data_IF_568284366195
#
_entry.id   IF_568284366195
#
_cell.length_a   1.000
_cell.length_b   1.000
_cell.length_c   1.000
_cell.angle_alpha   90.00
_cell.angle_beta   90.00
_cell.angle_gamma   90.00
#
_symmetry.space_group_name_H-M   'P 1'
#
loop_
_entity.id
_entity.type
_entity.pdbx_description
1 polymer ?
#
# COMPACT_ATOMS: atom_id res chain seq x y z
N UNK A 1 13.00 -15.70 37.85
CA UNK A 1 11.96 -14.71 37.61
C UNK A 1 12.66 -13.55 37.24
N UNK A 2 12.78 -13.19 35.96
CA UNK A 2 12.85 -11.83 35.48
C UNK A 2 12.24 -11.93 33.98
N UNK A 3 11.72 -10.27 33.47
CA UNK A 3 10.93 -9.91 31.96
C UNK A 3 11.21 -10.29 31.05
N UNK A 4 10.48 -11.32 30.15
CA UNK A 4 11.11 -11.74 29.20
C UNK A 4 11.04 -10.54 28.05
N UNK A 5 12.35 -9.54 27.34
CA UNK A 5 11.85 -8.49 27.01
C UNK A 5 11.05 -9.00 25.19
N UNK A 6 9.96 -8.44 25.23
CA UNK A 6 9.45 -8.58 24.08
C UNK A 6 10.17 -7.73 22.48
N UNK A 7 11.10 -8.64 22.21
CA UNK A 7 11.42 -8.48 20.69
C UNK A 7 10.19 -7.49 19.53
N UNK A 8 10.65 -6.30 19.46
CA UNK A 8 9.63 -6.17 17.90
C UNK A 8 10.57 -6.58 17.09
N UNK A 9 10.04 -7.63 16.70
CA UNK A 9 11.02 -7.76 15.34
C UNK A 9 9.82 -7.64 13.96
N UNK A 10 10.18 -7.12 13.54
CA UNK A 10 9.73 -6.54 11.68
C UNK A 10 10.48 -7.79 10.92
N UNK A 11 9.70 -9.04 10.45
CA UNK A 11 9.39 -9.39 8.79
C UNK A 11 7.72 -10.31 8.53
N UNK A 12 7.53 -9.81 7.18
CA UNK A 12 6.96 -10.87 6.55
C UNK A 12 7.91 -11.25 5.58
N UNK A 13 7.27 -12.98 5.47
CA UNK A 13 7.26 -13.73 4.25
C UNK A 13 6.67 -13.58 3.39
N UNK A 14 6.98 -12.71 2.25
CA UNK A 14 6.08 -12.59 1.00
C UNK A 14 6.13 -14.51 0.04
N UNK A 15 4.94 -14.80 0.31
CA UNK A 15 4.77 -16.07 -0.43
C UNK A 15 4.32 -15.79 -1.69
N UNK A 16 5.27 -15.91 -2.64
CA UNK A 16 4.79 -15.51 -4.48
C UNK A 16 3.79 -16.49 -4.74
N UNK A 17 3.19 -16.59 -5.74
CA UNK A 17 2.16 -17.28 -6.30
C UNK A 17 2.14 -17.27 -7.49
N UNK A 18 3.17 -18.25 -8.03
CA UNK A 18 3.27 -18.93 -9.52
C UNK A 18 2.93 -17.38 -10.81
N UNK A 19 4.61 -17.09 -11.03
CA UNK A 19 4.70 -16.70 -12.09
C UNK A 19 6.30 -17.72 -12.29
N UNK A 20 6.52 -18.45 -12.98
CA UNK A 20 7.43 -18.99 -13.65
C UNK A 20 8.80 -18.62 -13.39
N UNK A 21 9.47 -18.49 -12.59
CA UNK A 21 10.59 -17.78 -12.11
C UNK A 21 10.94 -19.02 -11.39
N UNK A 22 12.72 -19.50 -11.89
CA UNK A 22 12.95 -20.62 -11.37
C UNK A 22 13.76 -20.46 -10.18
N UNK A 23 13.92 -21.57 -9.60
CA UNK A 23 14.14 -21.69 -7.73
C UNK A 23 15.42 -21.16 -7.16
N UNK A 24 16.49 -20.14 -8.09
CA UNK A 24 17.13 -19.41 -8.28
C UNK A 24 17.33 -18.25 -7.90
N UNK A 25 16.33 -17.59 -8.34
CA UNK A 25 15.64 -16.09 -7.74
C UNK A 25 15.09 -16.26 -6.22
N UNK A 26 14.37 -16.95 -5.71
CA UNK A 26 13.85 -17.37 -4.34
C UNK A 26 14.80 -16.97 -3.57
N UNK A 27 16.30 -17.02 -3.60
CA UNK A 27 17.12 -16.00 -2.41
C UNK A 27 17.69 -14.65 -2.46
N UNK A 28 17.16 -14.18 -3.32
CA UNK A 28 17.67 -12.36 -3.17
C UNK A 28 16.03 -11.67 -2.46
N UNK A 29 16.33 -11.54 -0.97
CA UNK A 29 15.42 -11.18 0.06
C UNK A 29 15.20 -9.34 -0.64
N UNK A 30 14.29 -9.04 -1.69
CA UNK A 30 14.31 -7.68 -1.72
C UNK A 30 13.76 -6.97 -0.81
N UNK A 31 14.71 -5.89 -0.55
CA UNK A 31 14.16 -5.07 0.47
C UNK A 31 13.10 -4.33 0.48
N UNK A 32 12.77 -3.61 1.59
CA UNK A 32 11.50 -3.43 1.99
C UNK A 32 11.30 -2.11 1.25
N UNK A 33 12.03 -1.23 1.31
CA UNK A 33 12.33 0.12 0.49
C UNK A 33 12.38 0.01 -0.51
N UNK A 34 12.99 -0.68 -1.37
CA UNK A 34 12.61 -1.23 -2.75
C UNK A 34 11.42 -1.15 -2.76
N UNK A 35 10.43 -1.98 -2.51
CA UNK A 35 9.36 -2.41 -2.63
C UNK A 35 8.18 -0.86 -2.80
N UNK A 36 8.24 -0.68 -1.71
CA UNK A 36 8.32 0.69 -1.02
C UNK A 36 8.03 1.89 -2.74
N UNK A 37 9.65 1.93 -3.09
CA UNK A 37 9.25 2.88 -3.87
C UNK A 37 8.91 2.32 -5.43
N UNK A 38 8.61 1.23 -5.98
CA UNK A 38 8.08 0.77 -7.04
C UNK A 38 6.68 1.25 -7.33
N UNK A 39 5.98 2.02 -6.62
CA UNK A 39 4.61 3.10 -6.77
C UNK A 39 4.88 4.00 -7.23
N UNK A 40 5.95 4.93 -6.97
CA UNK A 40 6.26 5.74 -7.40
C UNK A 40 7.02 5.60 -8.89
N UNK A 41 7.51 4.93 -8.79
CA UNK A 41 8.49 4.52 -10.59
C UNK A 41 6.75 4.53 -11.51
N UNK A 42 5.87 3.41 -11.26
CA UNK A 42 5.08 3.24 -11.48
C UNK A 42 4.26 4.52 -12.16
N UNK A 43 4.25 5.59 -11.47
CA UNK A 43 3.40 6.73 -11.36
C UNK A 43 4.04 7.37 -12.65
N UNK A 44 5.39 7.37 -12.46
CA UNK A 44 6.01 8.23 -13.14
C UNK A 44 6.19 7.86 -14.88
N UNK A 45 6.11 6.59 -14.57
CA UNK A 45 6.22 5.82 -16.24
C UNK A 45 4.83 5.83 -16.75
N UNK A 46 4.09 6.37 -15.52
CA UNK A 46 2.23 6.06 -16.29
C UNK A 46 2.12 7.60 -16.89
N UNK A 47 2.93 8.54 -16.52
CA UNK A 47 2.81 10.24 -16.96
C UNK A 47 3.70 10.41 -18.15
N UNK A 48 4.85 9.30 -18.24
CA UNK A 48 5.84 9.30 -19.62
C UNK A 48 4.92 8.80 -20.64
N UNK A 49 4.40 7.85 -20.23
CA UNK A 49 3.59 6.58 -21.00
C UNK A 49 2.20 7.29 -21.99
N UNK A 50 1.78 8.27 -21.03
CA UNK A 50 0.25 8.93 -21.15
C UNK A 50 0.94 10.72 -22.55
N UNK A 51 2.34 10.70 -21.92
CA UNK A 51 2.98 12.12 -23.18
C UNK A 51 3.68 11.02 -24.36
N UNK A 52 3.58 9.82 -24.91
CA UNK A 52 4.05 9.42 -25.68
C UNK A 52 5.00 9.38 -25.48
N UNK A 53 6.14 9.70 -24.73
CA UNK A 53 7.66 8.93 -24.57
C UNK A 53 7.74 7.57 -24.16
N UNK A 54 8.32 7.40 -25.38
CA UNK A 54 9.17 6.05 -25.69
C UNK A 54 10.30 5.22 -24.81
N UNK A 55 11.30 6.23 -24.68
CA UNK A 55 12.55 5.87 -23.68
C UNK A 55 12.41 7.38 -22.81
N UNK A 56 13.28 6.10 -21.65
CA UNK A 56 13.65 7.43 -20.44
C UNK A 56 14.91 6.75 -19.88
N UNK A 57 15.90 7.82 -19.53
CA UNK A 57 17.32 7.51 -18.92
C UNK A 57 17.10 7.46 -17.09
N UNK A 58 18.22 6.76 -16.65
CA UNK A 58 17.50 7.29 -15.35
C UNK A 58 18.38 8.32 -14.90
N UNK A 59 18.47 9.25 -15.50
CA UNK A 59 18.30 10.82 -14.86
C UNK A 59 17.23 11.55 -15.11
N UNK A 60 16.60 11.71 -16.36
CA UNK A 60 15.41 11.77 -16.51
C UNK A 60 14.32 11.76 -15.48
N UNK A 61 14.18 10.26 -15.31
CA UNK A 61 12.93 9.87 -14.58
C UNK A 61 13.48 9.57 -13.19
N UNK A 62 14.89 10.01 -12.55
CA UNK A 62 15.20 10.39 -11.50
C UNK A 62 15.13 12.01 -11.22
N UNK A 63 15.18 12.71 -12.11
CA UNK A 63 14.56 14.71 -12.27
C UNK A 63 13.15 14.66 -11.66
N UNK A 64 12.37 13.74 -11.93
CA UNK A 64 10.63 14.05 -12.20
C UNK A 64 10.51 13.16 -11.22
N UNK A 65 11.53 12.31 -10.26
CA UNK A 65 10.92 11.57 -8.92
C UNK A 65 11.24 12.17 -7.49
N UNK A 66 12.40 12.98 -8.09
CA UNK A 66 13.21 13.36 -6.83
C UNK A 66 14.31 12.42 -6.58
N UNK A 67 14.60 11.00 -7.01
CA UNK A 67 15.75 10.33 -7.04
C UNK A 67 16.55 9.95 -7.45
N UNK A 68 17.78 9.89 -7.35
CA UNK A 68 19.24 9.33 -7.77
C UNK A 68 19.32 8.39 -8.37
N UNK A 69 19.63 8.65 -9.41
CA UNK A 69 19.93 7.89 -10.95
C UNK A 69 20.35 6.52 -10.71
N UNK A 70 21.75 6.66 -9.57
CA UNK A 70 21.92 5.04 -9.48
C UNK A 70 21.04 4.50 -8.75
N UNK A 71 20.23 5.38 -7.06
CA UNK A 71 19.27 4.49 -6.79
C UNK A 71 18.54 3.54 -7.70
N UNK A 72 17.77 4.45 -8.61
CA UNK A 72 16.31 3.55 -9.61
C UNK A 72 17.69 2.90 -10.18
N UNK A 73 18.50 2.74 -10.61
CA UNK A 73 19.27 1.40 -11.37
C UNK A 73 19.68 0.22 -10.30
N UNK A 74 20.02 0.47 -9.01
CA UNK A 74 19.91 -0.11 -7.87
C UNK A 74 18.66 -0.73 -7.69
N UNK A 75 17.58 -0.06 -7.78
CA UNK A 75 16.07 -0.63 -7.27
C UNK A 75 15.66 -2.12 -8.70
N UNK A 76 15.85 -1.47 -9.84
CA UNK A 76 15.39 -1.96 -10.96
C UNK A 76 16.10 -3.01 -11.14
N UNK A 77 17.37 -3.36 -10.75
CA UNK A 77 18.17 -4.69 -10.74
C UNK A 77 17.99 -5.90 -10.14
N UNK A 78 17.04 -5.55 -8.55
CA UNK A 78 16.39 -6.64 -8.38
C UNK A 78 15.18 -7.42 -8.89
N UNK A 79 14.96 -6.98 -9.56
CA UNK A 79 13.50 -7.47 -10.37
C UNK A 79 13.91 -8.05 -12.23
N UNK A 80 15.23 -8.06 -12.29
CA UNK A 80 15.40 -8.22 -13.80
C UNK A 80 16.43 -7.10 -14.29
N UNK A 81 17.05 -7.34 -15.59
CA UNK A 81 17.79 -6.49 -16.43
C UNK A 81 16.47 -6.02 -17.06
N UNK A 82 16.20 -4.15 -16.71
CA UNK A 82 15.58 -3.34 -17.82
C UNK A 82 16.74 -3.25 -18.63
N UNK A 83 15.97 -2.90 -19.51
CA UNK A 83 17.11 -1.98 -20.48
C UNK A 83 18.43 -2.55 -21.22
N UNK A 84 19.29 -1.41 -21.90
CA UNK A 84 19.99 -2.28 -22.04
C UNK A 84 21.70 -0.73 -22.43
N UNK A 85 22.49 -0.90 -22.14
CA UNK A 85 23.69 -0.29 -21.36
C UNK A 85 23.82 0.93 -22.31
N UNK A 86 23.48 2.34 -21.99
CA UNK A 86 23.93 3.27 -23.11
C UNK A 86 21.90 3.65 -23.58
N UNK A 87 21.04 3.52 -23.67
CA UNK A 87 19.77 3.19 -24.27
C UNK A 87 18.34 3.64 -23.34
N UNK A 88 18.74 3.81 -22.01
CA UNK A 88 17.64 4.01 -21.63
C UNK A 88 16.53 3.03 -21.27
N UNK A 89 15.46 3.02 -20.30
CA UNK A 89 13.95 2.15 -20.70
C UNK A 89 13.56 2.43 -21.77
N UNK A 90 12.77 1.12 -22.06
CA UNK A 90 11.32 1.78 -22.86
C UNK A 90 10.42 1.67 -21.97
N UNK A 91 9.86 2.83 -21.90
CA UNK A 91 8.58 3.51 -21.45
C UNK A 91 7.65 2.22 -21.05
N UNK A 92 7.26 1.71 -22.08
CA UNK A 92 5.27 0.82 -21.75
C UNK A 92 6.26 -0.46 -21.28
N UNK A 93 6.89 -1.10 -21.61
CA UNK A 93 7.91 -2.17 -21.19
C UNK A 93 8.15 -2.25 -19.72
N UNK A 94 8.75 -1.64 -19.34
CA UNK A 94 9.12 -0.94 -18.07
C UNK A 94 7.95 -0.93 -16.89
N UNK A 95 6.94 0.25 -17.93
CA UNK A 95 5.71 0.40 -17.04
C UNK A 95 4.92 -1.13 -16.82
N UNK A 96 4.46 -2.23 -17.98
CA UNK A 96 4.32 -3.32 -18.09
C UNK A 96 4.48 -4.41 -16.79
N UNK A 97 6.05 -4.54 -16.69
CA UNK A 97 6.81 -5.31 -15.97
C UNK A 97 6.34 -4.80 -14.45
N UNK A 98 6.88 -3.74 -14.32
CA UNK A 98 6.79 -3.07 -12.74
C UNK A 98 5.15 -3.27 -12.39
N UNK A 99 3.87 -3.07 -13.09
CA UNK A 99 3.06 -3.40 -12.84
C UNK A 99 2.21 -4.62 -12.39
N UNK A 100 3.20 -5.62 -13.48
CA UNK A 100 3.17 -6.92 -12.75
C UNK A 100 3.54 -7.57 -11.78
N UNK A 101 4.72 -6.92 -11.40
CA UNK A 101 5.43 -7.29 -9.73
C UNK A 101 4.41 -6.46 -9.08
N UNK A 102 3.97 -5.41 -9.20
CA UNK A 102 3.28 -5.33 -8.10
C UNK A 102 1.46 -5.40 -8.13
N UNK A 103 1.21 -6.32 -9.02
CA UNK A 103 0.20 -6.79 -9.49
C UNK A 103 -0.95 -6.05 -9.55
N UNK A 104 -0.55 -5.08 -10.40
CA UNK A 104 -1.45 -3.90 -10.87
C UNK A 104 -2.43 -4.47 -12.43
N UNK A 105 -1.88 -5.81 -12.33
CA UNK A 105 -2.52 -6.37 -13.45
C UNK A 105 -4.35 -7.07 -13.35
N UNK A 106 -4.45 -7.00 -12.00
CA UNK A 106 -5.72 -7.50 -11.38
C UNK A 106 -6.38 -7.26 -10.89
N UNK A 107 -7.84 -7.08 -10.56
CA UNK A 107 -8.24 -6.47 -9.57
C UNK A 107 -7.87 -7.12 -7.53
N UNK A 108 -7.91 -5.94 -6.86
CA UNK A 108 -8.16 -6.08 -5.43
C UNK A 108 -9.30 -5.86 -4.89
N UNK A 109 -9.88 -6.22 -4.36
CA UNK A 109 -11.13 -6.57 -3.28
C UNK A 109 -10.85 -5.94 -1.99
N UNK A 110 -11.85 -4.92 -1.66
CA UNK A 110 -11.47 -3.91 -0.69
C UNK A 110 -12.67 -4.17 0.50
N UNK A 111 -12.55 -3.99 1.32
CA UNK A 111 -13.03 -3.90 2.59
C UNK A 111 -13.28 -2.68 3.52
N UNK A 112 -14.03 -1.31 3.60
CA UNK A 112 -13.68 -0.38 4.86
C UNK A 112 -14.53 -0.73 6.02
N UNK A 113 -13.70 -0.37 7.23
CA UNK A 113 -14.39 -0.58 8.40
C UNK A 113 -14.19 0.82 9.56
N UNK A 114 -15.19 1.34 9.40
CA UNK A 114 -15.71 2.69 10.35
C UNK A 114 -16.21 3.44 9.10
N UNK A 115 -17.42 4.10 9.06
CA UNK A 115 -18.15 4.75 7.65
C UNK A 115 -18.50 6.10 8.35
N UNK A 116 -17.67 6.11 9.63
CA UNK A 116 -17.54 7.60 9.59
C UNK A 116 -17.63 8.78 8.68
N UNK A 117 -16.78 9.87 8.74
CA UNK A 117 -16.48 11.05 7.64
C UNK A 117 -15.22 10.50 6.86
N UNK A 118 -14.33 9.95 7.33
CA UNK A 118 -13.14 9.65 6.84
C UNK A 118 -13.46 8.43 5.96
N UNK A 119 -13.98 7.21 6.54
CA UNK A 119 -14.56 6.30 5.35
C UNK A 119 -15.37 6.57 4.70
N UNK A 120 -16.32 7.65 4.87
CA UNK A 120 -17.58 8.28 3.80
C UNK A 120 -16.00 8.49 2.70
N UNK A 121 -15.06 9.33 3.25
CA UNK A 121 -14.51 10.00 1.94
C UNK A 121 -13.51 8.74 1.10
N UNK A 122 -12.91 7.83 1.89
CA UNK A 122 -12.43 6.74 1.53
C UNK A 122 -13.23 5.86 0.30
N UNK A 123 -14.65 5.74 0.39
CA UNK A 123 -15.49 4.86 -0.25
C UNK A 123 -15.69 5.82 -1.47
N UNK A 124 -16.15 7.16 -1.24
CA UNK A 124 -15.87 7.89 -2.66
C UNK A 124 -15.03 8.12 -3.34
N UNK A 125 -14.18 8.08 -2.98
CA UNK A 125 -12.73 8.09 -4.01
C UNK A 125 -12.21 7.55 -4.90
N UNK A 126 -12.74 7.97 -6.18
CA UNK A 126 -12.63 7.73 -7.60
C UNK A 126 -11.15 6.52 -7.67
N UNK A 127 -10.21 7.62 -6.96
CA UNK A 127 -8.97 7.25 -7.53
C UNK A 127 -8.53 5.71 -6.91
N UNK A 128 -9.57 5.04 -6.41
CA UNK A 128 -8.91 3.14 -6.70
C UNK A 128 -9.15 2.49 -7.45
N UNK A 129 -10.36 3.09 -8.23
CA UNK A 129 -10.87 1.75 -9.52
C UNK A 129 -10.01 1.92 -10.71
N UNK A 130 -9.39 3.25 -11.39
CA UNK A 130 -8.15 3.10 -12.46
C UNK A 130 -7.32 2.06 -12.37
N UNK A 131 -6.81 2.14 -10.58
CA UNK A 131 -5.43 0.96 -10.35
C UNK A 131 -5.79 -0.01 -9.64
N UNK A 132 -6.84 -1.03 -10.12
CA UNK A 132 -7.40 -2.07 -10.00
C UNK A 132 -7.74 -2.36 -8.54
N UNK A 133 -8.52 -1.43 -7.55
CA UNK A 133 -8.58 -1.57 -6.18
C UNK A 133 -10.68 -1.49 -6.17
N UNK A 134 -11.43 -1.90 -5.77
CA UNK A 134 -12.08 -2.33 -5.55
C UNK A 134 -12.84 -2.35 -4.25
N UNK A 135 -13.63 -1.73 -3.95
CA UNK A 135 -14.41 -1.36 -2.81
C UNK A 135 -15.69 -2.45 -2.91
N UNK A 136 -15.75 -3.88 -2.18
CA UNK A 136 -16.87 -4.89 -2.23
C UNK A 136 -17.70 -4.51 -1.00
N UNK A 137 -17.37 -3.89 0.01
CA UNK A 137 -17.61 -4.17 1.66
C UNK A 137 -17.34 -3.12 2.53
N UNK A 138 -18.52 -2.56 3.34
CA UNK A 138 -18.62 -1.48 4.27
C UNK A 138 -19.19 -1.71 5.72
N UNK A 139 -18.45 -1.59 6.56
CA UNK A 139 -18.81 -1.88 8.12
C UNK A 139 -18.87 -0.80 8.88
N UNK A 140 -19.91 -0.62 9.82
CA UNK A 140 -19.74 -0.10 11.22
C UNK A 140 -20.82 -0.98 12.09
N UNK A 141 -20.63 0.03 13.28
CA UNK A 141 -21.25 -0.43 14.50
C UNK A 141 -22.38 -0.17 15.11
N UNK A 142 -22.32 1.48 14.53
CA UNK A 142 -23.34 2.46 14.17
C UNK A 142 -24.89 2.41 13.58
N UNK A 143 -25.82 1.56 14.87
CA UNK A 143 -27.09 1.07 13.76
C UNK A 143 -27.66 2.06 12.90
N UNK A 144 -27.25 3.48 13.43
CA UNK A 144 -28.55 4.93 12.35
C UNK A 144 -27.32 4.36 10.54
N UNK A 145 -25.89 3.66 11.02
CA UNK A 145 -25.23 3.63 9.28
C UNK A 145 -25.65 2.25 8.55
N UNK A 146 -25.95 1.29 9.39
CA UNK A 146 -26.38 -0.06 9.06
C UNK A 146 -27.20 -0.20 8.19
N UNK A 147 -27.10 -0.49 6.46
CA UNK A 147 -28.12 -0.30 5.60
C UNK A 147 -28.18 0.59 4.79
N UNK A 148 -27.54 1.77 4.95
CA UNK A 148 -27.37 2.55 4.11
C UNK A 148 -26.39 2.45 3.18
N UNK A 149 -26.04 3.58 1.82
CA UNK A 149 -25.39 3.09 0.73
C UNK A 149 -24.63 4.76 0.10
N UNK A 150 -23.22 4.01 0.18
CA UNK A 150 -22.34 4.92 0.17
C UNK A 150 -21.32 4.51 -0.89
N UNK A 151 -21.55 5.41 -2.06
CA UNK A 151 -20.85 4.72 -3.61
C UNK A 151 -21.11 3.25 -4.08
N UNK A 152 -22.74 3.20 -3.96
CA UNK A 152 -23.12 2.09 -4.43
C UNK A 152 -22.99 0.52 -2.86
N UNK A 153 -22.12 0.52 -2.51
CA UNK A 153 -22.41 -0.49 -0.97
C UNK A 153 -22.66 0.06 -0.16
N UNK A 154 -23.59 -1.25 0.06
CA UNK A 154 -24.62 -1.50 1.27
C UNK A 154 -23.14 -1.57 2.45
N UNK A 155 -23.80 -0.28 3.81
CA UNK A 155 -23.08 -0.73 5.00
C UNK A 155 -23.07 -1.84 6.01
N UNK A 156 -22.70 -3.03 6.22
CA UNK A 156 -22.95 -3.67 6.87
C UNK A 156 -23.10 -3.70 8.50
N UNK A 157 -23.48 -4.50 9.57
CA UNK A 157 -23.32 -4.71 10.95
C UNK A 157 -21.63 -5.38 10.96
N UNK A 158 -20.80 -5.04 11.63
CA UNK A 158 -19.53 -5.43 12.05
C UNK A 158 -19.73 -7.34 12.40
N UNK A 159 -20.75 -7.66 12.77
CA UNK A 159 -21.35 -9.01 13.13
C UNK A 159 -20.99 -9.80 11.80
N UNK A 160 -21.35 -9.08 10.98
CA UNK A 160 -21.08 -10.02 9.40
C UNK A 160 -20.05 -10.09 8.64
N UNK A 161 -18.87 -9.28 9.76
CA UNK A 161 -17.56 -8.90 8.85
C UNK A 161 -16.91 -10.43 8.38
N UNK A 162 -16.94 -11.93 9.34
CA UNK A 162 -16.26 -12.26 8.92
C UNK A 162 -16.94 -13.25 7.61
N UNK A 163 -18.07 -13.82 7.67
CA UNK A 163 -18.95 -14.45 6.34
C UNK A 163 -19.12 -13.74 5.22
N UNK A 164 -19.34 -12.00 4.95
CA UNK A 164 -19.04 -11.49 4.23
C UNK A 164 -17.56 -11.09 3.37
N UNK A 165 -16.25 -11.48 4.51
CA UNK A 165 -14.94 -11.19 3.89
C UNK A 165 -14.51 -12.14 3.35
N UNK A 166 -15.06 -13.89 3.62
CA UNK A 166 -15.19 -14.75 3.04
C UNK A 166 -15.71 -15.10 1.43
N UNK A 167 -17.04 -14.60 1.68
CA UNK A 167 -18.02 -14.47 0.61
C UNK A 167 -17.51 -13.67 -0.63
N UNK A 168 -17.23 -12.45 0.00
CA UNK A 168 -16.82 -11.32 -1.14
C UNK A 168 -15.07 -11.40 -1.76
N UNK A 169 -14.63 -12.57 -0.85
CA UNK A 169 -12.91 -13.15 -1.22
C UNK A 169 -12.37 -11.11 -1.00
N UNK A 170 -12.07 -10.65 -0.13
CA UNK A 170 -11.23 -9.27 0.37
C UNK A 170 -10.18 -9.59 0.61
N UNK A 171 -9.30 -8.92 0.16
CA UNK A 171 -8.08 -9.34 -0.43
C UNK A 171 -7.44 -7.80 0.88
N UNK A 172 -7.92 -7.32 0.57
CA UNK A 172 -7.53 -5.84 1.61
C UNK A 172 -8.02 -5.28 2.84
N UNK A 173 -8.66 -4.98 4.07
CA UNK A 173 -9.16 -3.78 4.82
C UNK A 173 -8.68 -2.70 4.83
N UNK A 174 -9.10 -1.62 4.91
CA UNK A 174 -8.93 -0.07 5.33
C UNK A 174 -9.82 0.11 6.65
N UNK A 175 -9.15 0.38 7.75
CA UNK A 175 -9.51 0.52 8.78
C UNK A 175 -9.30 1.80 9.16
N UNK A 176 -10.64 2.36 9.05
CA UNK A 176 -10.93 4.20 9.64
C UNK A 176 -12.04 4.73 10.81
N UNK A 177 -11.40 3.64 11.71
CA UNK A 177 -12.25 3.60 13.30
C UNK A 177 -11.42 4.84 14.23
N UNK A 178 -11.59 5.33 14.92
CA UNK A 178 -10.81 5.43 16.31
C UNK A 178 -10.10 4.63 16.76
N UNK A 179 -8.80 5.30 17.34
CA UNK A 179 -7.33 4.80 17.24
C UNK A 179 -7.79 3.84 19.03
N UNK A 180 -8.93 4.02 20.05
CA UNK A 180 -8.90 3.27 20.92
C UNK A 180 -9.87 1.78 20.46
N UNK A 181 -10.48 1.56 19.03
CA UNK A 181 -11.14 0.86 18.44
C UNK A 181 -10.37 0.11 17.46
N UNK A 182 -9.39 0.47 17.17
CA UNK A 182 -8.44 0.04 15.91
C UNK A 182 -8.02 -1.46 16.26
N UNK A 183 -7.34 -1.52 17.04
CA UNK A 183 -6.24 -2.89 17.20
C UNK A 183 -7.58 -4.21 17.64
N UNK A 184 -8.69 -4.37 18.10
CA UNK A 184 -10.14 -5.07 17.70
C UNK A 184 -10.40 -5.24 16.81
N UNK A 185 -10.47 -4.29 15.89
CA UNK A 185 -11.30 -4.72 14.42
C UNK A 185 -9.91 -4.99 13.89
N UNK A 186 -8.93 -4.86 13.93
CA UNK A 186 -7.27 -5.20 13.17
C UNK A 186 -7.83 -6.72 13.35
N UNK A 187 -8.07 -7.37 14.84
CA UNK A 187 -7.93 -8.70 15.44
C UNK A 187 -8.70 -9.53 14.25
N UNK A 188 -10.33 -9.07 14.26
CA UNK A 188 -11.44 -9.49 13.74
C UNK A 188 -10.92 -9.63 12.32
N UNK A 189 -10.41 -8.53 11.71
CA UNK A 189 -10.42 -8.35 10.05
C UNK A 189 -9.11 -10.02 10.00
N UNK A 190 -7.96 -10.27 10.73
CA UNK A 190 -6.75 -10.91 10.53
C UNK A 190 -7.59 -12.46 11.36
N UNK A 191 -8.39 -12.12 12.29
CA UNK A 191 -8.96 -13.82 12.17
C UNK A 191 -10.46 -14.33 11.11
N UNK A 192 -10.64 -13.24 10.42
CA UNK A 192 -11.54 -13.44 9.53
C UNK A 192 -10.70 -13.63 8.19
N UNK A 193 -9.15 -13.82 8.13
CA UNK A 193 -8.43 -14.46 6.78
C UNK A 193 -7.97 -13.44 6.27
N UNK A 194 -7.68 -11.98 6.29
CA UNK A 194 -7.70 -11.05 5.53
C UNK A 194 -6.26 -10.73 6.12
N UNK A 195 -5.16 -10.75 5.38
CA UNK A 195 -3.93 -10.11 4.67
C UNK A 195 -2.68 -9.31 4.67
N UNK A 196 -3.91 -8.18 4.45
CA UNK A 196 -2.89 -7.02 4.12
C UNK A 196 -4.27 -5.92 4.83
N UNK A 197 -3.79 -4.80 5.47
CA UNK A 197 -4.97 -4.37 6.38
C UNK A 197 -4.05 -2.85 6.24
N UNK A 198 -4.90 -1.57 5.58
CA UNK A 198 -4.66 -0.14 5.72
C UNK A 198 -5.07 0.66 7.08
N UNK A 199 -4.12 0.94 8.11
CA UNK A 199 -4.98 1.63 8.79
C UNK A 199 -4.82 3.06 8.89
N UNK A 200 -6.19 4.19 8.87
CA UNK A 200 -5.91 5.38 8.87
C UNK A 200 -5.64 6.12 10.66
N UNK A 201 -5.95 4.88 11.61
CA UNK A 201 -6.08 5.03 12.72
C UNK A 201 -4.41 5.01 13.35
N UNK A 202 -4.03 6.58 13.82
CA UNK A 202 -2.92 6.53 14.50
C UNK A 202 -2.24 5.46 15.54
N UNK A 203 -2.36 4.43 15.43
CA UNK A 203 -1.83 3.04 16.44
C UNK A 203 -0.40 2.07 15.70
N UNK A 204 -0.06 1.59 16.86
CA UNK A 204 1.28 1.17 16.83
C UNK A 204 0.48 -0.70 16.75
N UNK A 205 -0.35 -0.74 15.67
CA UNK A 205 -1.08 -2.03 15.73
C UNK A 205 0.12 -3.42 15.74
N UNK A 206 -0.49 -4.27 16.46
CA UNK A 206 -0.08 -5.87 16.11
C UNK A 206 -1.11 -6.72 15.55
N UNK A 207 0.01 -7.23 14.51
CA UNK A 207 -0.40 -8.52 13.39
C UNK A 207 0.24 -10.08 13.35
N UNK A 208 0.30 -10.63 13.21
CA UNK A 208 0.75 -11.97 13.05
C UNK A 208 2.15 -11.43 12.08
N UNK A 209 3.07 -12.89 11.72
CA UNK A 209 4.06 -11.79 11.04
C UNK A 209 3.68 -12.40 9.41
N UNK A 210 2.45 -13.14 9.42
CA UNK A 210 1.86 -13.38 7.86
C UNK A 210 0.94 -12.02 7.34
N UNK A 211 0.66 -11.59 8.13
CA UNK A 211 0.23 -10.10 7.89
C UNK A 211 0.37 -8.69 7.93
N UNK A 212 0.12 -8.16 6.89
CA UNK A 212 1.20 -6.57 6.52
C UNK A 212 -0.18 -5.81 6.88
N UNK A 213 0.07 -5.06 8.05
CA UNK A 213 -0.54 -4.00 8.32
C UNK A 213 0.50 -2.36 8.48
N UNK A 214 0.10 -1.24 7.49
CA UNK A 214 0.40 0.02 6.92
C UNK A 214 -0.47 1.20 7.88
N UNK A 215 0.55 1.74 8.32
CA UNK A 215 -0.06 2.93 8.68
C UNK A 215 -0.03 4.39 7.72
N UNK A 216 -1.46 4.79 7.38
CA UNK A 216 -1.50 6.24 7.24
C UNK A 216 -1.71 7.53 8.45
N UNK A 217 -0.93 8.16 8.71
CA UNK A 217 -0.67 9.03 9.36
C UNK A 217 -0.35 10.44 9.08
N UNK A 218 -1.20 11.49 8.76
CA UNK A 218 -1.01 12.70 8.21
C UNK A 218 -0.11 13.69 8.84
N UNK A 219 -0.35 13.41 10.67
CA UNK A 219 0.61 14.14 11.46
C UNK A 219 1.65 13.68 11.57
N UNK A 220 2.07 12.36 11.56
CA UNK A 220 3.99 11.84 11.24
C UNK A 220 4.80 12.72 10.16
N UNK A 221 3.54 12.51 9.17
CA UNK A 221 4.14 13.17 7.98
C UNK A 221 4.48 14.89 8.18
N UNK A 222 3.38 15.81 8.71
CA UNK A 222 3.70 17.00 9.34
C UNK A 222 5.17 17.40 10.01
N UNK A 223 4.67 16.61 11.38
CA UNK A 223 6.13 16.27 11.90
C UNK A 223 7.33 16.34 11.21
N UNK A 224 7.49 15.38 10.44
CA UNK A 224 8.77 15.42 9.25
C UNK A 224 9.15 16.83 8.59
N UNK A 225 7.77 17.68 8.45
CA UNK A 225 7.69 18.49 8.06
C UNK A 225 8.81 19.94 8.69
N UNK A 226 8.27 19.97 9.75
CA UNK A 226 8.14 21.05 10.69
C UNK A 226 9.81 21.00 11.37
N UNK A 227 10.99 19.86 10.92
CA UNK A 227 12.11 19.84 11.48
C UNK A 227 12.96 20.70 10.51
N UNK A 228 12.10 20.80 9.08
CA UNK A 228 13.05 21.56 8.25
C UNK A 228 12.49 23.09 7.94
N UNK A 229 10.92 23.49 8.55
CA UNK A 229 10.77 24.89 8.81
C UNK A 229 11.06 25.02 9.87
N UNK A 230 11.90 24.48 11.18
CA UNK A 230 12.39 25.26 12.13
C UNK A 230 13.69 25.68 12.08
N UNK A 231 14.39 24.56 11.63
CA UNK A 231 16.15 25.80 10.56
C UNK A 231 15.66 26.27 9.79
N UNK A 232 14.85 26.69 9.02
CA UNK A 232 14.93 27.90 8.07
C UNK A 232 14.35 29.36 8.63
N UNK A 233 14.06 29.22 9.87
CA UNK A 233 13.37 30.44 10.43
C UNK A 233 15.31 30.45 11.53
N UNK A 234 15.71 29.52 12.01
CA UNK A 234 16.91 29.86 12.71
C UNK A 234 18.12 30.38 12.14
N UNK A 235 18.01 30.15 10.57
CA UNK A 235 18.68 30.99 9.40
C UNK A 235 18.75 32.13 9.27
N UNK A 236 17.22 32.72 9.63
CA UNK A 236 16.81 34.11 9.13
C UNK A 236 17.21 34.53 10.57
N UNK A 237 17.45 34.38 11.84
CA UNK A 237 17.60 35.17 12.73
C UNK A 237 18.69 35.31 13.40
#
# INVERSE_FOLDING_TARGET
DGPAQTRVIVTPRVRWLHVGVGEEEMQRQIPEVVVARLPMYVRGLTELHKDGIALVNSGDLGARLGIAPAQIRKDLSYFGKFGRRGRGYNVALLLGELSQILGLDRQWLMAVVGVGRLGRAIMDYKGFVPRGFKIVAAFDKDRNMIGKKVSGVAIRDMAELETTVKEKKVDIAIVAVPSSEAQEVIDKLVQSGIKSVLSYAPICGKVPPEVRLEGIDPVLALQSMTYYLARSYDDLG
#
